data_IF_899598462062
#
_entry.id   IF_899598462062
#
_cell.length_a   1.000
_cell.length_b   1.000
_cell.length_c   1.000
_cell.angle_alpha   90.00
_cell.angle_beta   90.00
_cell.angle_gamma   90.00
#
_symmetry.space_group_name_H-M   'P 1'
#
loop_
_entity.id
_entity.type
_entity.pdbx_description
1 polymer ?
#
# COMPACT_ATOMS: atom_id res chain seq x y z
N UNK A 1 -30.59 5.41 -42.69
CA UNK A 1 -29.63 4.77 -42.69
C UNK A 1 -28.15 5.82 -42.08
N UNK A 2 -28.77 6.10 -40.81
CA UNK A 2 -28.17 6.57 -39.90
C UNK A 2 -28.21 6.59 -38.48
N UNK A 3 -29.38 5.70 -37.79
CA UNK A 3 -28.75 4.79 -36.62
C UNK A 3 -28.31 3.66 -36.76
N UNK A 4 -27.92 3.17 -37.78
CA UNK A 4 -27.08 1.66 -37.47
C UNK A 4 -25.67 1.64 -37.42
N UNK A 5 -24.97 2.80 -37.41
CA UNK A 5 -23.47 3.35 -37.39
C UNK A 5 -23.41 3.14 -35.63
N UNK A 6 -24.37 3.42 -34.49
CA UNK A 6 -23.97 3.55 -33.21
C UNK A 6 -24.29 2.29 -32.48
N UNK A 7 -25.36 1.79 -33.40
CA UNK A 7 -25.88 0.35 -32.45
C UNK A 7 -24.64 -0.83 -32.28
N UNK A 8 -24.29 -1.10 -33.61
CA UNK A 8 -22.98 -1.78 -33.69
C UNK A 8 -21.87 -1.42 -32.85
N UNK A 9 -21.40 -0.41 -32.13
CA UNK A 9 -20.25 0.21 -31.90
C UNK A 9 -20.48 0.05 -30.43
N UNK A 10 -21.67 0.36 -29.64
CA UNK A 10 -22.45 -0.44 -28.79
C UNK A 10 -22.34 -1.68 -28.34
N UNK A 11 -22.16 -2.35 -29.37
CA UNK A 11 -22.62 -3.92 -29.06
C UNK A 11 -20.80 -3.79 -28.93
N UNK A 12 -20.50 -3.48 -29.58
CA UNK A 12 -18.84 -4.05 -29.22
C UNK A 12 -17.94 -3.64 -27.94
N UNK A 13 -18.82 -2.52 -27.35
CA UNK A 13 -18.24 -1.73 -26.13
C UNK A 13 -19.33 -2.72 -25.54
N UNK A 14 -20.09 -3.35 -25.10
CA UNK A 14 -20.76 -4.05 -24.46
C UNK A 14 -20.26 -5.63 -24.31
N UNK A 15 -19.88 -5.91 -25.28
CA UNK A 15 -18.72 -7.25 -25.54
C UNK A 15 -17.42 -7.19 -24.63
N UNK A 16 -16.72 -6.31 -24.55
CA UNK A 16 -15.70 -5.86 -24.28
C UNK A 16 -15.90 -5.38 -22.77
N UNK A 17 -17.34 -4.55 -22.31
CA UNK A 17 -17.39 -4.72 -20.49
C UNK A 17 -17.61 -6.45 -20.01
N UNK A 18 -18.33 -7.02 -20.88
CA UNK A 18 -18.86 -8.54 -20.94
C UNK A 18 -17.45 -9.19 -20.05
N UNK A 19 -16.43 -9.06 -21.29
CA UNK A 19 -14.91 -9.62 -21.51
C UNK A 19 -14.40 -9.47 -19.67
N UNK A 20 -14.25 -8.14 -19.76
CA UNK A 20 -13.64 -7.39 -18.95
C UNK A 20 -13.86 -8.34 -17.56
N UNK A 21 -15.73 -7.92 -17.36
CA UNK A 21 -16.11 -8.61 -16.17
C UNK A 21 -15.81 -10.44 -16.05
N UNK A 22 -15.83 -10.87 -17.07
CA UNK A 22 -15.34 -12.51 -17.18
C UNK A 22 -13.91 -12.52 -16.23
N UNK A 23 -12.71 -11.78 -16.77
CA UNK A 23 -11.58 -11.74 -16.56
C UNK A 23 -11.59 -11.17 -14.98
N UNK A 24 -12.22 -10.15 -14.37
CA UNK A 24 -12.33 -9.93 -12.89
C UNK A 24 -12.95 -10.58 -12.33
N UNK A 25 -13.92 -11.56 -12.60
CA UNK A 25 -14.29 -12.62 -11.50
C UNK A 25 -13.33 -14.13 -12.15
N UNK A 26 -12.83 -14.27 -12.60
CA UNK A 26 -11.62 -15.29 -12.85
C UNK A 26 -10.61 -15.41 -12.12
N UNK A 27 -10.22 -13.97 -11.93
CA UNK A 27 -9.14 -13.20 -10.70
C UNK A 27 -9.66 -13.13 -9.20
N UNK A 28 -11.10 -13.01 -9.03
CA UNK A 28 -11.37 -13.27 -7.61
C UNK A 28 -12.08 -12.01 -7.46
N UNK A 29 -12.38 -11.06 -8.11
CA UNK A 29 -12.36 -9.57 -7.32
C UNK A 29 -13.77 -8.81 -8.00
N UNK A 30 -14.11 -9.88 -8.22
CA UNK A 30 -15.74 -9.15 -8.91
C UNK A 30 -16.58 -8.61 -7.32
N UNK A 31 -16.34 -8.75 -6.26
CA UNK A 31 -17.03 -7.98 -5.26
C UNK A 31 -16.75 -6.43 -4.74
N UNK A 32 -15.10 -6.41 -5.45
CA UNK A 32 -14.61 -5.51 -5.70
C UNK A 32 -15.11 -4.41 -6.66
N UNK A 33 -15.68 -4.37 -6.92
CA UNK A 33 -16.25 -3.51 -8.58
C UNK A 33 -16.92 -3.14 -8.66
N UNK A 34 -17.78 -2.07 -8.80
CA UNK A 34 -19.15 -0.82 -8.52
C UNK A 34 -19.13 -0.54 -10.02
N UNK A 35 -20.24 -1.15 -11.04
CA UNK A 35 -20.52 -0.10 -12.56
C UNK A 35 -21.28 1.09 -12.08
N UNK A 36 -20.26 2.38 -12.65
CA UNK A 36 -21.20 3.64 -12.50
C UNK A 36 -20.49 4.06 -14.14
N UNK A 37 -21.95 4.24 -15.22
CA UNK A 37 -21.90 5.19 -16.36
C UNK A 37 -21.84 5.83 -16.18
N UNK A 38 -22.31 6.51 -14.95
CA UNK A 38 -22.35 8.18 -14.78
C UNK A 38 -20.77 8.75 -14.88
N UNK A 39 -20.08 7.41 -13.99
CA UNK A 39 -18.51 8.08 -14.24
C UNK A 39 -18.24 8.67 -15.80
N UNK A 40 -17.61 9.81 -15.54
CA UNK A 40 -17.01 11.05 -16.73
C UNK A 40 -15.93 11.65 -16.02
N UNK A 41 -14.79 11.27 -16.56
CA UNK A 41 -13.36 12.02 -16.70
C UNK A 41 -13.24 13.11 -17.09
N UNK A 42 -12.71 14.38 -17.05
CA UNK A 42 -12.57 15.41 -17.51
C UNK A 42 -11.52 15.44 -18.50
N UNK A 43 -10.28 14.05 -18.62
CA UNK A 43 -9.41 13.83 -19.30
C UNK A 43 -9.74 13.37 -20.53
N UNK A 44 -9.36 14.36 -21.33
CA UNK A 44 -9.69 13.55 -23.15
C UNK A 44 -9.23 12.91 -24.04
N UNK A 45 -7.79 12.29 -23.00
CA UNK A 45 -7.00 10.98 -23.67
C UNK A 45 -7.68 10.00 -23.37
N UNK A 46 -8.79 9.89 -22.34
CA UNK A 46 -8.68 8.29 -22.14
C UNK A 46 -9.93 7.80 -23.35
N UNK A 47 -10.11 6.65 -23.78
CA UNK A 47 -10.40 6.38 -25.17
C UNK A 47 -11.29 4.62 -25.10
N UNK A 48 -11.48 4.31 -23.88
CA UNK A 48 -12.05 3.30 -23.47
C UNK A 48 -12.49 2.93 -21.77
N UNK A 49 -12.50 2.05 -21.25
CA UNK A 49 -12.78 2.33 -20.08
C UNK A 49 -11.95 2.96 -18.93
N UNK A 50 -12.65 3.77 -17.92
CA UNK A 50 -12.28 4.60 -16.60
C UNK A 50 -12.65 3.65 -15.85
N UNK A 51 -12.00 4.09 -14.65
CA UNK A 51 -12.23 3.32 -13.47
C UNK A 51 -11.52 4.51 -12.37
N UNK A 52 -12.38 4.34 -10.83
CA UNK A 52 -11.38 5.33 -9.57
C UNK A 52 -11.77 4.35 -8.57
N UNK A 53 -10.34 4.16 -7.79
CA UNK A 53 -10.28 3.54 -6.77
C UNK A 53 -10.63 4.20 -5.50
N UNK A 54 -11.31 3.38 -4.69
CA UNK A 54 -11.48 3.99 -3.44
C UNK A 54 -11.15 3.02 -2.06
N UNK A 55 -10.91 3.39 -1.08
CA UNK A 55 -11.17 3.00 0.08
C UNK A 55 -12.04 3.60 1.22
N UNK A 56 -11.86 2.38 2.32
CA UNK A 56 -12.88 2.39 3.73
C UNK A 56 -12.24 3.71 4.29
N UNK A 57 -12.70 4.57 4.92
CA UNK A 57 -12.46 5.49 5.77
C UNK A 57 -11.95 6.73 4.74
N UNK A 58 -11.74 6.34 3.57
CA UNK A 58 -11.73 7.86 2.58
C UNK A 58 -12.74 8.12 1.49
N UNK A 59 -14.10 9.23 1.95
CA UNK A 59 -14.58 9.44 0.91
C UNK A 59 -14.64 10.32 -0.10
N UNK A 60 -13.72 10.20 -0.69
CA UNK A 60 -12.91 10.59 -2.33
C UNK A 60 -12.32 9.89 -2.65
N UNK A 61 -11.98 9.46 -3.98
CA UNK A 61 -11.51 8.71 -5.08
C UNK A 61 -9.59 8.86 -4.11
N UNK A 62 -9.30 7.45 -3.85
CA UNK A 62 -7.73 7.73 -3.71
C UNK A 62 -7.08 7.32 -4.68
N UNK A 63 -7.23 7.27 -5.98
CA UNK A 63 -7.13 6.66 -7.17
C UNK A 63 -7.66 6.51 -8.77
N UNK A 64 -7.22 6.45 -9.41
CA UNK A 64 -7.75 5.90 -10.46
C UNK A 64 -7.14 5.75 -12.28
N UNK A 65 -7.58 5.49 -12.78
CA UNK A 65 -6.99 5.13 -14.36
C UNK A 65 -8.32 4.52 -15.35
N UNK A 66 -7.55 4.14 -16.61
CA UNK A 66 -8.17 3.83 -17.64
C UNK A 66 -7.11 3.35 -18.87
N UNK A 67 -7.86 3.45 -20.30
CA UNK A 67 -7.11 3.16 -21.41
C UNK A 67 -6.45 4.31 -22.20
N UNK A 68 -5.65 4.43 -22.38
CA UNK A 68 -5.51 5.59 -23.20
C UNK A 68 -4.59 5.51 -24.53
N UNK A 69 -5.13 4.95 -25.04
CA UNK A 69 -4.56 4.59 -26.78
C UNK A 69 -4.03 5.79 -27.65
N UNK A 70 -5.18 6.67 -27.46
CA UNK A 70 -4.83 8.01 -28.09
C UNK A 70 -3.62 9.21 -27.69
N UNK A 71 -3.18 8.87 -26.26
CA UNK A 71 -1.81 9.27 -26.13
C UNK A 71 -0.68 9.05 -26.83
N UNK A 72 -0.94 7.51 -26.50
CA UNK A 72 0.46 6.90 -27.51
C UNK A 72 0.35 7.82 -28.83
N UNK A 73 -0.13 7.84 -29.08
CA UNK A 73 -0.31 7.81 -31.02
C UNK A 73 0.56 9.57 -30.93
N UNK A 74 -0.07 10.55 -29.89
CA UNK A 74 1.27 11.98 -29.92
C UNK A 74 2.51 10.98 -29.81
N UNK A 75 2.88 10.61 -29.31
CA UNK A 75 4.33 9.90 -29.26
C UNK A 75 4.68 9.39 -30.53
N UNK A 76 3.85 8.61 -31.41
CA UNK A 76 3.89 8.35 -32.79
C UNK A 76 3.90 6.53 -32.65
N UNK A 77 2.92 6.63 -31.31
CA UNK A 77 2.83 4.97 -31.27
C UNK A 77 1.80 4.41 -31.51
N UNK A 78 1.39 3.59 -32.12
CA UNK A 78 -0.31 3.08 -32.22
C UNK A 78 -0.27 2.07 -31.73
N UNK A 79 0.04 1.80 -29.88
CA UNK A 79 -0.05 0.47 -29.29
C UNK A 79 -1.16 0.87 -28.02
N UNK A 80 -2.08 -0.40 -27.70
CA UNK A 80 -2.58 -0.45 -26.46
C UNK A 80 -2.00 0.42 -24.92
N UNK A 81 -2.82 0.87 -24.56
CA UNK A 81 -2.25 1.48 -22.85
C UNK A 81 -3.13 1.64 -22.19
N UNK A 82 -3.05 1.32 -20.93
CA UNK A 82 -3.81 0.99 -20.05
C UNK A 82 -3.00 1.41 -18.66
N UNK A 83 -3.23 2.00 -17.46
CA UNK A 83 -2.51 2.10 -16.23
C UNK A 83 -3.71 2.62 -15.35
N UNK A 84 -3.29 3.23 -14.21
CA UNK A 84 -3.61 3.73 -13.21
C UNK A 84 -2.26 4.06 -12.01
N UNK A 85 -2.87 5.80 -11.47
CA UNK A 85 -2.47 6.08 -10.61
C UNK A 85 -2.88 6.26 -9.12
N UNK A 86 -2.30 6.26 -8.23
CA UNK A 86 -2.79 5.91 -6.34
C UNK A 86 -2.11 7.23 -5.90
N UNK A 87 -2.81 8.15 -4.92
CA UNK A 87 -2.19 9.25 -3.96
C UNK A 87 -2.02 8.40 -2.97
N UNK A 88 -0.51 8.38 -2.35
CA UNK A 88 0.17 7.79 -1.78
C UNK A 88 -0.72 8.13 -0.22
N UNK A 89 -0.38 9.75 -0.07
CA UNK A 89 -0.63 9.97 1.11
C UNK A 89 -2.16 9.74 1.34
N UNK A 90 -3.35 10.19 0.45
CA UNK A 90 -4.71 9.34 1.16
C UNK A 90 -4.47 7.07 1.38
N UNK A 91 -3.50 6.90 0.76
CA UNK A 91 -3.29 5.50 0.91
C UNK A 91 -2.82 5.93 2.42
N UNK A 92 -1.39 6.34 3.31
CA UNK A 92 -0.92 6.16 4.40
C UNK A 92 -2.26 6.82 5.18
N UNK A 93 -2.59 7.50 5.00
CA UNK A 93 -3.89 8.41 5.72
C UNK A 93 -5.05 7.21 5.96
N UNK A 94 -5.72 6.18 5.45
CA UNK A 94 -6.55 4.80 5.32
C UNK A 94 -5.32 4.02 6.20
N UNK A 95 -4.49 3.87 6.68
CA UNK A 95 -3.85 2.98 7.06
C UNK A 95 -3.37 3.69 8.54
N UNK A 96 -3.30 4.33 9.00
CA UNK A 96 -3.19 5.52 9.86
C UNK A 96 -4.09 4.45 10.94
N UNK A 97 -3.32 4.01 12.18
CA UNK A 97 -4.00 3.24 13.38
C UNK A 97 -3.86 1.58 12.98
N UNK A 98 -3.40 1.27 11.79
CA UNK A 98 -3.05 0.08 11.41
C UNK A 98 -2.09 -0.51 11.42
N UNK A 99 -1.18 0.43 11.43
CA UNK A 99 0.38 0.42 11.11
C UNK A 99 0.77 -0.18 12.42
N UNK A 100 1.09 -1.04 12.84
CA UNK A 100 1.87 -1.71 14.52
C UNK A 100 3.52 -1.33 14.21
N UNK A 101 3.67 -0.08 15.04
CA UNK A 101 5.10 0.68 14.51
C UNK A 101 5.80 -0.56 15.64
N UNK A 102 6.11 -1.31 15.71
CA UNK A 102 7.66 -1.94 16.20
C UNK A 102 8.74 -1.53 16.85
N UNK A 103 8.57 -0.66 18.44
CA UNK A 103 9.53 -0.18 19.02
C UNK A 103 10.68 -0.72 18.77
N UNK A 104 11.98 -0.43 18.69
CA UNK A 104 13.28 -1.03 18.89
C UNK A 104 13.48 -1.59 19.97
N UNK A 105 14.25 -2.72 20.29
CA UNK A 105 14.27 -3.26 21.80
C UNK A 105 15.63 -1.70 22.48
N UNK A 106 14.76 -1.57 23.69
CA UNK A 106 15.98 -0.55 24.49
C UNK A 106 17.19 -1.65 25.17
N UNK A 107 18.57 -1.35 25.03
CA UNK A 107 19.01 -2.04 26.31
C UNK A 107 20.02 -1.10 27.15
N UNK A 108 19.78 -0.68 28.10
CA UNK A 108 20.31 0.07 29.05
C UNK A 108 21.75 -0.33 29.62
N UNK A 109 22.55 0.58 29.81
CA UNK A 109 23.37 -0.02 30.56
C UNK A 109 24.27 1.02 31.88
N UNK A 110 24.44 0.35 32.98
CA UNK A 110 25.21 1.04 33.98
C UNK A 110 26.89 1.32 33.74
N UNK A 111 27.60 2.09 34.50
CA UNK A 111 29.04 2.34 34.34
C UNK A 111 29.42 1.09 34.31
N UNK A 112 30.85 0.67 33.60
CA UNK A 112 31.11 -0.15 33.17
C UNK A 112 30.75 -1.43 32.45
N UNK A 113 29.52 -1.31 32.05
CA UNK A 113 28.43 -2.09 31.21
C UNK A 113 28.60 -2.09 29.56
N UNK A 114 29.27 -1.29 28.98
CA UNK A 114 29.18 -0.31 27.78
C UNK A 114 29.73 -1.73 26.74
N UNK A 115 30.55 -2.43 27.12
CA UNK A 115 31.19 -3.23 26.11
C UNK A 115 30.11 -4.71 25.96
N UNK A 116 29.40 -5.28 27.49
CA UNK A 116 28.43 -5.68 27.30
C UNK A 116 27.40 -5.59 26.27
N UNK A 117 26.83 -3.94 26.95
CA UNK A 117 25.86 -3.80 25.59
C UNK A 117 25.90 -3.66 24.40
N UNK A 118 27.41 -3.41 24.04
CA UNK A 118 27.23 -3.19 22.60
C UNK A 118 27.49 -4.78 22.31
N UNK A 119 28.18 -5.98 22.67
CA UNK A 119 28.47 -7.11 22.21
C UNK A 119 26.30 -7.99 22.08
N UNK A 120 25.78 -7.68 23.32
CA UNK A 120 24.26 -8.05 23.12
C UNK A 120 23.51 -7.36 21.80
N UNK A 121 23.81 -5.89 21.73
CA UNK A 121 23.18 -5.22 20.65
C UNK A 121 23.47 -5.68 19.45
N UNK A 122 24.92 -6.05 19.03
CA UNK A 122 25.45 -6.96 17.65
C UNK A 122 24.95 -8.11 17.93
N UNK A 123 24.57 -8.86 19.21
CA UNK A 123 23.79 -10.14 18.57
C UNK A 123 22.41 -9.98 18.51
N UNK A 124 21.39 -9.45 19.25
CA UNK A 124 20.49 -9.31 18.60
C UNK A 124 20.67 -8.64 16.81
N UNK A 125 20.84 -7.51 16.58
CA UNK A 125 21.49 -7.17 15.57
C UNK A 125 21.33 -7.90 14.53
N UNK A 126 22.32 -9.08 14.38
CA UNK A 126 22.88 -10.39 13.75
C UNK A 126 21.46 -10.97 13.96
N UNK A 127 20.69 -11.51 14.61
CA UNK A 127 19.00 -12.05 14.07
C UNK A 127 18.23 -10.98 14.23
N UNK A 128 18.68 -9.66 13.18
CA UNK A 128 17.40 -9.16 12.72
C UNK A 128 16.63 -8.36 13.48
N UNK A 129 16.83 -8.39 14.76
CA UNK A 129 16.55 -7.20 15.95
C UNK A 129 16.83 -5.54 16.04
N UNK A 130 16.16 -4.91 15.57
CA UNK A 130 16.46 -3.39 15.63
C UNK A 130 16.52 -3.16 17.43
N UNK A 131 17.57 -2.78 17.51
CA UNK A 131 17.67 -2.37 19.49
C UNK A 131 18.43 -0.80 19.07
N UNK A 132 18.62 -0.23 20.78
CA UNK A 132 19.56 1.06 21.05
C UNK A 132 19.85 0.59 22.14
N UNK A 133 20.72 1.43 22.00
CA UNK A 133 21.94 1.53 23.00
C UNK A 133 22.00 2.74 24.27
N UNK A 134 21.39 3.09 25.51
CA UNK A 134 21.76 4.09 26.22
C UNK A 134 22.25 3.48 27.12
N UNK A 135 23.09 5.27 28.13
CA UNK A 135 23.02 4.97 29.57
C UNK A 135 21.87 4.27 30.31
N UNK A 136 21.78 3.86 31.19
CA UNK A 136 21.08 3.71 32.53
C UNK A 136 20.45 4.97 33.07
N UNK A 137 19.21 5.66 33.34
CA UNK A 137 19.08 6.54 34.44
C UNK A 137 18.25 6.46 35.63
N UNK A 138 17.65 5.12 35.31
CA UNK A 138 16.35 5.53 36.16
C UNK A 138 15.22 4.06 35.93
N UNK A 139 14.35 4.11 36.52
CA UNK A 139 13.39 2.81 35.67
C UNK A 139 12.90 3.51 34.00
N UNK A 140 13.30 1.86 33.38
CA UNK A 140 13.37 2.63 31.93
C UNK A 140 12.79 1.35 31.64
N UNK A 141 11.71 0.92 30.67
CA UNK A 141 11.34 0.14 29.77
C UNK A 141 12.27 -0.74 28.96
N UNK A 142 12.94 -2.11 28.87
CA UNK A 142 14.22 -2.30 28.09
C UNK A 142 15.19 -3.12 29.14
N UNK A 143 15.99 -3.76 28.37
CA UNK A 143 16.59 -4.47 28.73
C UNK A 143 18.21 -4.13 30.26
N UNK A 144 18.29 -4.11 30.89
CA UNK A 144 18.88 -3.18 32.24
C UNK A 144 20.14 -4.07 32.17
N UNK A 145 21.34 -3.63 31.88
CA UNK A 145 22.68 -4.69 32.41
C UNK A 145 23.80 -3.95 33.28
N UNK A 146 24.02 -4.12 34.42
CA UNK A 146 24.64 -3.87 35.88
C UNK A 146 23.73 -3.95 36.85
N UNK A 147 23.09 -4.59 36.94
CA UNK A 147 22.03 -5.81 38.39
C UNK A 147 22.75 -6.66 38.26
N UNK A 148 22.81 -7.61 39.75
CA UNK A 148 23.08 -9.01 39.72
C UNK A 148 22.08 -9.56 39.67
N UNK A 149 20.79 -8.84 39.35
CA UNK A 149 19.67 -10.33 38.90
C UNK A 149 19.18 -9.52 37.56
N UNK A 150 20.13 -10.65 36.44
CA UNK A 150 19.43 -10.71 35.04
C UNK A 150 17.93 -11.09 35.04
N UNK A 151 17.08 -10.22 35.61
CA UNK A 151 15.99 -10.39 35.25
C UNK A 151 15.62 -10.22 33.10
N UNK A 152 15.69 -11.66 32.81
CA UNK A 152 14.86 -11.29 31.16
C UNK A 152 13.61 -11.24 31.00
N UNK A 153 13.11 -10.08 31.75
CA UNK A 153 11.47 -9.51 31.31
C UNK A 153 11.21 -9.94 29.77
N UNK A 154 11.43 -10.90 29.31
CA UNK A 154 10.79 -10.92 28.14
C UNK A 154 9.25 -11.54 27.87
N UNK A 155 8.54 -10.52 28.32
CA UNK A 155 6.92 -10.72 28.76
C UNK A 155 6.57 -9.57 27.90
N UNK A 156 5.81 -9.72 26.71
CA UNK A 156 5.08 -9.23 25.40
C UNK A 156 5.38 -8.87 24.28
N UNK A 157 6.03 -9.46 23.59
CA UNK A 157 5.61 -8.92 22.16
C UNK A 157 5.87 -10.36 21.32
N UNK A 158 4.80 -10.57 21.89
CA UNK A 158 3.29 -11.20 20.47
C UNK A 158 2.76 -10.38 19.91
#
# INVERSE_FOLDING_TARGET
RIVNLGIEEIYEDLKYFEKLFEIIEAYGYKDRIIVDLSTLRELKYYNGIVFEIFIEGIGIPIGGGGRYDEMMKEFGLSIGATGFAINLDLVVKALEGTIIKKEPTRIYYKEGFLKKAVNLARELRNGGVKCIIAPFKGESDGIILGEENERTNISNTK
#
